data_IF_682124432622
#
_entry.id   IF_682124432622
#
_cell.length_a   1.000
_cell.length_b   1.000
_cell.length_c   1.000
_cell.angle_alpha   90.00
_cell.angle_beta   90.00
_cell.angle_gamma   90.00
#
_symmetry.space_group_name_H-M   'P 1'
#
loop_
_entity.id
_entity.type
_entity.pdbx_description
1 polymer ?
#
# COMPACT_ATOMS: atom_id res chain seq x y z
N UNK A 1 42.58 -73.77 -20.37
CA UNK A 1 41.70 -73.11 -20.56
C UNK A 1 40.25 -73.28 -19.88
N UNK A 2 39.63 -72.53 -19.00
CA UNK A 2 38.18 -72.35 -18.30
C UNK A 2 38.25 -71.67 -17.11
N UNK A 3 38.59 -70.08 -17.09
CA UNK A 3 38.60 -69.12 -16.43
C UNK A 3 38.22 -67.57 -16.69
N UNK A 4 37.41 -67.63 -17.30
CA UNK A 4 36.64 -66.03 -18.15
C UNK A 4 35.54 -66.09 -18.40
N UNK A 5 34.72 -66.87 -17.96
CA UNK A 5 33.13 -66.46 -18.31
C UNK A 5 32.17 -66.23 -17.00
N UNK A 6 32.97 -65.69 -15.84
CA UNK A 6 32.13 -66.15 -14.98
C UNK A 6 32.13 -64.42 -14.36
N UNK A 7 32.84 -63.67 -14.40
CA UNK A 7 33.15 -62.57 -13.73
C UNK A 7 32.53 -61.18 -15.19
N UNK A 8 31.83 -61.67 -16.16
CA UNK A 8 31.39 -60.71 -17.28
C UNK A 8 29.88 -60.62 -17.02
N UNK A 9 29.33 -61.31 -16.61
CA UNK A 9 27.62 -62.06 -16.16
C UNK A 9 27.12 -61.13 -14.81
N UNK A 10 28.15 -61.10 -14.32
CA UNK A 10 27.86 -60.44 -12.42
C UNK A 10 27.74 -59.28 -12.47
N UNK A 11 28.92 -58.32 -13.51
CA UNK A 11 29.13 -56.93 -13.90
C UNK A 11 27.78 -56.40 -14.16
N UNK A 12 27.48 -57.11 -15.31
CA UNK A 12 26.45 -56.73 -16.10
C UNK A 12 24.96 -57.06 -15.51
N UNK A 13 25.01 -57.70 -14.64
CA UNK A 13 23.70 -57.97 -13.79
C UNK A 13 23.56 -57.02 -12.70
N UNK A 14 24.70 -56.69 -12.27
CA UNK A 14 24.60 -55.49 -11.40
C UNK A 14 24.52 -53.82 -11.75
N UNK A 15 25.22 -54.03 -13.07
CA UNK A 15 24.94 -52.39 -13.41
C UNK A 15 23.91 -52.27 -14.22
N UNK A 16 23.04 -53.38 -14.70
CA UNK A 16 21.21 -53.37 -15.16
C UNK A 16 20.43 -53.27 -14.04
N UNK A 17 20.93 -53.68 -12.94
CA UNK A 17 19.92 -53.35 -11.87
C UNK A 17 20.50 -52.55 -10.94
N UNK A 18 21.22 -51.75 -10.92
CA UNK A 18 21.51 -50.47 -10.76
C UNK A 18 20.72 -49.28 -11.33
N UNK A 19 20.72 -49.71 -13.18
CA UNK A 19 20.25 -49.08 -14.16
C UNK A 19 18.82 -49.00 -14.01
N UNK A 20 17.92 -49.79 -13.70
CA UNK A 20 16.90 -50.26 -13.02
C UNK A 20 16.23 -49.03 -12.22
N UNK A 21 17.12 -49.09 -11.35
CA UNK A 21 16.50 -48.70 -9.92
C UNK A 21 16.82 -47.33 -9.98
N UNK A 22 17.88 -46.63 -10.57
CA UNK A 22 18.25 -45.07 -11.00
C UNK A 22 17.07 -44.98 -11.92
N UNK A 23 16.56 -46.16 -13.14
CA UNK A 23 15.48 -45.15 -14.00
C UNK A 23 14.14 -45.71 -12.76
N UNK A 24 13.89 -46.60 -11.80
CA UNK A 24 12.91 -46.29 -11.12
C UNK A 24 12.77 -45.17 -9.94
N UNK A 25 14.04 -44.76 -9.52
CA UNK A 25 13.79 -43.42 -8.58
C UNK A 25 13.83 -42.29 -9.79
N UNK A 26 14.56 -42.34 -10.50
CA UNK A 26 14.40 -40.73 -11.61
C UNK A 26 12.62 -41.32 -12.79
N UNK A 27 12.00 -42.11 -12.37
CA UNK A 27 10.44 -42.27 -12.46
C UNK A 27 9.61 -41.37 -11.80
N UNK A 28 10.09 -40.92 -10.92
CA UNK A 28 9.67 -40.05 -9.80
C UNK A 28 9.77 -38.47 -10.72
N UNK A 29 9.45 -38.71 -11.96
CA UNK A 29 9.28 -37.36 -12.55
C UNK A 29 8.18 -36.43 -11.22
N UNK A 30 8.90 -35.17 -10.76
CA UNK A 30 8.27 -34.47 -9.92
C UNK A 30 7.08 -33.90 -10.82
N UNK A 31 6.05 -34.73 -10.84
CA UNK A 31 4.90 -33.70 -11.29
C UNK A 31 4.58 -32.59 -10.78
N UNK A 32 5.13 -31.79 -11.39
CA UNK A 32 4.99 -30.20 -10.60
C UNK A 32 3.59 -30.02 -10.74
N UNK A 33 2.95 -29.88 -9.70
CA UNK A 33 1.55 -30.05 -8.99
C UNK A 33 0.54 -29.24 -9.56
N UNK A 34 1.09 -28.00 -10.80
CA UNK A 34 -0.11 -27.19 -11.59
C UNK A 34 -0.63 -27.96 -12.22
N UNK A 35 -1.98 -28.36 -11.95
CA UNK A 35 -3.03 -28.57 -13.08
C UNK A 35 -3.67 -27.39 -12.42
N UNK A 36 -3.98 -26.31 -13.73
CA UNK A 36 -4.43 -25.25 -13.85
C UNK A 36 -5.84 -25.34 -13.44
N UNK A 37 -6.47 -25.58 -12.64
CA UNK A 37 -7.86 -25.52 -12.05
C UNK A 37 -8.98 -24.46 -12.73
N UNK A 38 -9.20 -24.65 -13.88
CA UNK A 38 -9.81 -23.82 -14.41
C UNK A 38 -11.33 -23.94 -14.53
N UNK A 39 -11.42 -23.71 -12.78
CA UNK A 39 -13.05 -23.55 -12.28
C UNK A 39 -13.56 -22.33 -12.26
N UNK A 40 -14.90 -22.42 -12.91
CA UNK A 40 -15.92 -21.47 -12.87
C UNK A 40 -15.15 -19.92 -13.68
N UNK A 41 -15.94 -20.31 -15.37
CA UNK A 41 -16.40 -19.15 -15.87
C UNK A 41 -17.43 -18.48 -14.79
N UNK A 42 -17.06 -17.32 -14.37
CA UNK A 42 -17.96 -16.16 -14.36
C UNK A 42 -17.77 -15.38 -15.23
N UNK A 43 -18.29 -15.30 -16.72
CA UNK A 43 -18.48 -14.23 -17.30
C UNK A 43 -18.12 -13.07 -16.64
N UNK A 44 -16.51 -13.02 -17.40
CA UNK A 44 -15.98 -11.31 -17.02
C UNK A 44 -16.47 -10.58 -17.96
N UNK A 45 -17.19 -9.93 -17.46
CA UNK A 45 -18.27 -8.58 -18.05
C UNK A 45 -16.94 -7.47 -17.92
N UNK A 46 -16.90 -7.19 -19.77
CA UNK A 46 -15.89 -6.34 -20.14
C UNK A 46 -16.12 -4.89 -18.93
N UNK A 47 -14.82 -4.09 -18.82
CA UNK A 47 -15.07 -2.98 -17.58
C UNK A 47 -14.84 -2.20 -18.32
N UNK A 48 -15.53 -0.81 -17.99
CA UNK A 48 -15.45 0.42 -18.52
C UNK A 48 -14.85 1.47 -18.21
N UNK A 49 -13.49 1.62 -18.92
CA UNK A 49 -12.43 2.32 -18.41
C UNK A 49 -11.55 1.88 -16.94
N UNK A 50 -11.03 2.90 -16.64
CA UNK A 50 -9.57 2.41 -15.88
C UNK A 50 -10.52 2.41 -14.37
N UNK A 51 -11.31 3.25 -13.79
CA UNK A 51 -11.47 3.43 -12.70
C UNK A 51 -13.02 1.73 -12.15
N UNK A 52 -13.43 1.46 -13.06
CA UNK A 52 -14.08 -0.44 -13.11
C UNK A 52 -13.72 -1.17 -12.56
N UNK A 53 -11.82 -0.97 -13.48
CA UNK A 53 -10.86 -1.93 -13.24
C UNK A 53 -10.07 -2.18 -12.09
N UNK A 54 -10.36 -0.97 -11.19
CA UNK A 54 -10.13 -0.88 -9.58
C UNK A 54 -10.92 -1.87 -8.78
N UNK A 55 -10.17 -2.49 -8.07
CA UNK A 55 -10.93 -3.64 -6.98
C UNK A 55 -10.86 -4.70 -7.71
N UNK A 56 -12.15 -5.65 -7.17
CA UNK A 56 -12.02 -7.23 -7.65
C UNK A 56 -10.84 -8.26 -7.85
N UNK A 57 -10.01 -7.42 -6.78
CA UNK A 57 -8.66 -8.32 -6.98
C UNK A 57 -8.47 -9.84 -6.94
N UNK A 58 -8.14 -10.78 -7.13
CA UNK A 58 -8.13 -12.43 -6.67
C UNK A 58 -7.57 -12.07 -5.29
N UNK A 59 -8.09 -13.04 -4.76
CA UNK A 59 -7.20 -13.91 -3.15
C UNK A 59 -6.25 -15.19 -3.61
N UNK A 60 -5.00 -14.82 -3.64
CA UNK A 60 -4.16 -15.86 -3.88
C UNK A 60 -3.20 -16.94 -2.56
N UNK A 61 -3.46 -18.42 -2.48
CA UNK A 61 -3.24 -18.82 -1.67
C UNK A 61 -1.80 -18.55 -1.47
N UNK A 62 -0.83 -18.10 -0.32
CA UNK A 62 0.35 -18.47 -0.54
C UNK A 62 0.90 -19.58 -0.10
N UNK A 63 1.13 -20.61 -1.14
CA UNK A 63 1.39 -22.35 -0.55
C UNK A 63 2.46 -22.51 0.14
N UNK A 64 3.41 -21.87 0.28
CA UNK A 64 4.83 -22.03 1.35
C UNK A 64 4.26 -21.68 2.62
N UNK A 65 3.24 -20.76 3.00
CA UNK A 65 3.21 -20.46 4.14
C UNK A 65 2.18 -21.45 4.82
N UNK A 66 0.90 -21.43 3.90
CA UNK A 66 -0.26 -22.37 4.17
C UNK A 66 0.86 -23.69 4.63
N UNK A 67 1.36 -24.01 3.32
CA UNK A 67 1.99 -25.40 3.96
C UNK A 67 2.42 -25.96 5.26
N UNK A 68 3.66 -24.78 5.36
CA UNK A 68 3.92 -24.62 6.64
C UNK A 68 3.23 -24.75 7.87
N UNK A 69 2.33 -23.77 8.02
CA UNK A 69 1.39 -23.66 8.92
C UNK A 69 0.29 -24.86 9.26
N UNK A 70 0.13 -25.63 8.35
CA UNK A 70 -1.38 -26.12 8.33
C UNK A 70 -2.80 -25.37 8.01
N UNK A 71 -2.68 -24.16 8.05
CA UNK A 71 -3.54 -23.16 7.38
C UNK A 71 -3.87 -22.75 6.30
N UNK A 72 -5.07 -22.14 6.11
CA UNK A 72 -5.03 -21.71 4.69
C UNK A 72 -4.88 -20.13 4.51
N UNK A 73 -3.56 -20.11 4.12
CA UNK A 73 -3.41 -18.64 4.39
C UNK A 73 -3.62 -17.77 2.83
N UNK A 74 -4.25 -16.71 2.93
CA UNK A 74 -4.36 -16.03 1.35
C UNK A 74 -4.24 -14.38 1.75
N UNK A 75 -3.75 -14.09 0.39
CA UNK A 75 -3.08 -12.86 -0.02
C UNK A 75 -4.30 -12.31 -0.69
N UNK A 76 -4.75 -10.88 -0.66
CA UNK A 76 -5.85 -10.14 -1.15
C UNK A 76 -4.75 -9.45 -2.05
N UNK A 77 -4.56 -9.66 -3.71
CA UNK A 77 -3.18 -9.06 -4.52
C UNK A 77 -3.64 -7.73 -4.85
N UNK A 78 -3.99 -6.86 -3.84
CA UNK A 78 -3.76 -5.20 -4.45
C UNK A 78 -2.86 -4.70 -5.21
N UNK A 79 -1.77 -5.65 -5.03
CA UNK A 79 -0.66 -5.22 -6.00
C UNK A 79 -1.11 -4.95 -7.79
N UNK A 80 -2.26 -5.82 -7.98
CA UNK A 80 -3.06 -6.09 -9.34
C UNK A 80 -4.00 -4.63 -9.38
N UNK A 81 -4.25 -4.30 -9.00
CA UNK A 81 -5.14 -3.09 -9.47
C UNK A 81 -4.15 -1.92 -10.56
N UNK A 82 -5.04 -1.44 -11.11
CA UNK A 82 -4.29 -0.23 -12.52
C UNK A 82 -2.83 0.46 -12.17
N UNK A 83 -3.30 1.15 -11.22
CA UNK A 83 -2.51 2.22 -10.60
C UNK A 83 -1.31 1.27 -9.46
N UNK A 84 -0.96 -0.37 -9.48
CA UNK A 84 -0.31 -1.19 -8.80
C UNK A 84 0.06 -1.02 -7.25
N UNK A 85 -1.30 -0.76 -6.58
CA UNK A 85 -1.33 -0.79 -5.20
C UNK A 85 -2.79 -0.55 -4.21
N UNK A 86 -2.73 -0.85 -3.10
CA UNK A 86 -4.27 -1.26 -2.58
C UNK A 86 -4.72 0.78 -2.48
N UNK A 87 -3.69 1.80 -2.72
CA UNK A 87 -4.34 2.64 -2.84
C UNK A 87 -4.99 3.50 -3.78
N UNK A 88 -5.20 2.69 -4.63
CA UNK A 88 -5.89 2.59 -5.86
C UNK A 88 -7.70 2.73 -5.57
N UNK A 89 -8.31 2.15 -4.96
CA UNK A 89 -9.73 1.99 -4.01
C UNK A 89 -9.66 3.20 -3.35
N UNK A 90 -8.51 3.74 -2.96
CA UNK A 90 -8.73 5.04 -1.69
C UNK A 90 -8.92 6.25 -2.34
N UNK A 91 -7.93 6.10 -3.26
CA UNK A 91 -7.86 7.22 -5.06
C UNK A 91 -9.40 7.61 -5.35
N UNK A 92 -9.88 6.57 -5.43
CA UNK A 92 -11.45 5.86 -6.74
C UNK A 92 -12.08 6.83 -5.67
N UNK A 93 -12.86 6.51 -4.47
CA UNK A 93 -13.46 6.44 -3.57
C UNK A 93 -13.23 8.05 -2.52
N UNK A 94 -12.05 8.84 -2.76
CA UNK A 94 -11.86 10.25 -2.44
C UNK A 94 -12.45 11.08 -3.35
N UNK A 95 -12.37 10.66 -4.45
CA UNK A 95 -12.56 11.72 -6.01
C UNK A 95 -13.62 11.34 -5.95
N UNK A 96 -14.66 10.37 -6.37
CA UNK A 96 -15.67 10.33 -6.39
C UNK A 96 -16.66 10.79 -5.31
N UNK A 97 -16.15 10.69 -4.18
CA UNK A 97 -16.91 11.67 -2.83
C UNK A 97 -17.07 12.73 -2.90
N UNK A 98 -15.59 13.31 -3.18
CA UNK A 98 -15.48 15.11 -3.33
C UNK A 98 -16.26 15.46 -4.79
N UNK A 99 -16.38 14.41 -5.94
CA UNK A 99 -17.01 14.90 -6.86
C UNK A 99 -18.90 14.82 -6.79
N UNK A 100 -19.37 13.75 -6.23
CA UNK A 100 -20.27 13.63 -5.72
C UNK A 100 -21.05 14.70 -4.64
N UNK A 101 -19.83 15.40 -3.72
CA UNK A 101 -20.55 16.66 -2.40
C UNK A 101 -19.95 17.84 -3.36
N UNK A 102 -19.29 18.39 -4.50
CA UNK A 102 -19.18 19.28 -5.16
C UNK A 102 -18.04 19.65 -5.13
N UNK A 103 -17.30 18.90 -3.61
CA UNK A 103 -15.97 19.80 -3.16
C UNK A 103 -14.79 19.35 -4.36
N UNK A 104 -15.20 18.74 -5.18
CA UNK A 104 -14.06 18.59 -6.50
C UNK A 104 -15.64 18.45 -7.38
N UNK A 105 -14.72 19.75 -8.70
CA UNK A 105 -15.54 19.62 -9.68
C UNK A 105 -14.81 18.78 -11.20
N UNK A 106 -15.31 18.23 -12.31
CA UNK A 106 -14.58 18.07 -13.72
C UNK A 106 -13.38 19.27 -14.12
N UNK A 107 -12.06 19.29 -14.03
CA UNK A 107 -11.56 20.25 -14.27
C UNK A 107 -10.89 21.03 -13.21
N UNK A 108 -11.04 20.44 -12.37
CA UNK A 108 -10.06 20.49 -10.96
C UNK A 108 -9.12 20.24 -10.72
N UNK A 109 -9.01 19.96 -9.46
CA UNK A 109 -6.89 19.88 -9.54
C UNK A 109 -7.18 18.73 -7.65
N UNK A 110 -6.51 17.49 -7.80
CA UNK A 110 -6.57 16.50 -6.16
C UNK A 110 -5.16 17.29 -5.72
N UNK A 111 -5.39 17.62 -4.56
CA UNK A 111 -3.96 17.86 -4.01
C UNK A 111 -3.62 16.52 -3.34
N UNK A 112 -2.57 16.36 -2.97
CA UNK A 112 -2.17 15.42 -1.67
C UNK A 112 -0.47 16.08 -1.33
N UNK A 113 -0.24 15.70 -0.29
CA UNK A 113 1.04 14.99 0.50
C UNK A 113 1.62 13.65 0.54
N UNK A 114 2.26 13.18 -0.18
CA UNK A 114 3.44 12.15 -0.21
C UNK A 114 3.63 11.79 -1.36
N UNK A 115 4.93 11.22 -1.13
CA UNK A 115 5.56 10.48 -2.09
C UNK A 115 5.58 8.96 -2.40
N UNK A 116 4.12 8.24 -1.81
CA UNK A 116 4.16 7.00 -1.85
C UNK A 116 3.29 6.63 -2.18
N UNK A 117 2.41 5.41 -2.72
CA UNK A 117 1.55 4.80 -3.18
C UNK A 117 0.73 5.55 -3.42
N UNK A 118 -0.16 6.86 -2.86
CA UNK A 118 -1.43 7.20 -2.68
C UNK A 118 -1.24 8.41 -3.59
N UNK A 119 -0.21 8.94 -4.31
CA UNK A 119 0.50 9.58 -4.90
C UNK A 119 0.48 9.08 -6.13
N UNK A 120 0.95 8.27 -6.45
CA UNK A 120 0.94 7.43 -7.87
C UNK A 120 -0.77 7.21 -7.90
N UNK A 121 -1.25 6.51 -7.50
CA UNK A 121 -2.90 6.24 -7.54
C UNK A 121 -3.77 7.37 -7.97
N UNK A 122 -3.67 8.67 -6.96
CA UNK A 122 -4.31 9.53 -7.20
C UNK A 122 -3.51 10.57 -8.97
N UNK A 123 -2.54 10.34 -9.72
CA UNK A 123 -2.09 10.35 -10.66
C UNK A 123 -2.63 9.72 -11.62
N UNK A 124 -2.65 8.47 -11.26
CA UNK A 124 -3.55 7.25 -12.44
C UNK A 124 -4.52 7.82 -12.47
N UNK A 125 -5.72 7.92 -11.72
CA UNK A 125 -7.18 7.90 -11.37
C UNK A 125 -7.49 9.23 -11.62
N UNK A 126 -7.12 10.40 -11.05
CA UNK A 126 -7.78 11.68 -11.39
C UNK A 126 -8.23 11.99 -12.65
N UNK A 127 -7.35 11.47 -14.23
CA UNK A 127 -7.45 11.73 -15.26
C UNK A 127 -8.91 11.28 -15.68
N UNK A 128 -9.13 10.07 -15.38
CA UNK A 128 -10.32 9.22 -15.98
C UNK A 128 -11.14 9.62 -15.28
N UNK A 129 -11.71 11.25 -14.37
CA UNK A 129 -12.34 11.57 -13.82
C UNK A 129 -12.58 13.20 -14.58
N UNK A 130 -11.77 13.60 -15.10
CA UNK A 130 -11.16 14.91 -15.83
C UNK A 130 -10.41 15.79 -15.06
N UNK A 131 -10.22 15.20 -13.52
CA UNK A 131 -9.63 16.05 -12.30
C UNK A 131 -7.72 15.74 -12.78
N UNK A 132 -7.27 17.07 -12.42
CA UNK A 132 -5.96 17.12 -12.65
C UNK A 132 -5.22 16.66 -11.09
N UNK A 133 -4.01 16.03 -11.25
CA UNK A 133 -3.23 16.09 -9.68
C UNK A 133 -2.41 16.92 -9.14
N UNK A 134 -2.10 17.35 -8.35
CA UNK A 134 -1.29 17.88 -7.76
C UNK A 134 -0.36 17.19 -6.75
N UNK A 135 1.08 16.68 -6.75
CA UNK A 135 1.33 16.27 -5.55
C UNK A 135 2.54 16.92 -5.10
N UNK A 136 2.83 17.23 -3.49
CA UNK A 136 3.73 17.43 -2.75
C UNK A 136 4.27 16.72 -2.39
N UNK A 137 5.83 16.99 -2.46
CA UNK A 137 6.77 15.69 -2.21
C UNK A 137 8.48 16.09 -1.22
N UNK A 138 8.53 15.28 -0.36
CA UNK A 138 10.09 15.61 0.15
C UNK A 138 11.33 15.78 -1.21
N UNK A 139 11.77 16.40 -1.03
CA UNK A 139 13.35 16.64 -2.04
C UNK A 139 13.68 15.52 -1.60
N UNK A 140 14.39 14.69 -0.83
CA UNK A 140 15.06 13.60 -0.44
C UNK A 140 14.38 12.20 -0.55
N UNK A 141 13.20 12.66 -1.31
CA UNK A 141 12.40 11.32 -1.60
C UNK A 141 13.13 10.92 -2.72
N UNK A 142 13.19 9.25 -2.82
CA UNK A 142 13.77 8.83 -3.72
C UNK A 142 13.44 8.80 -5.42
N UNK A 143 14.44 8.91 -6.42
CA UNK A 143 13.64 9.54 -7.33
C UNK A 143 13.04 9.10 -8.07
N UNK A 144 12.88 8.08 -8.41
CA UNK A 144 12.46 7.29 -9.22
C UNK A 144 10.42 7.67 -8.35
N UNK A 145 10.20 7.50 -7.38
CA UNK A 145 8.98 8.18 -7.13
C UNK A 145 8.37 9.04 -7.33
N UNK A 146 9.00 11.00 -8.00
CA UNK A 146 8.89 11.43 -8.72
C UNK A 146 8.27 11.60 -9.89
N UNK A 147 9.40 10.55 -10.92
CA UNK A 147 9.58 10.55 -11.65
C UNK A 147 8.20 9.24 -12.72
N UNK A 148 7.74 8.46 -11.49
CA UNK A 148 6.50 7.74 -12.24
C UNK A 148 5.52 8.72 -12.05
N UNK A 149 5.34 9.68 -11.15
CA UNK A 149 3.95 10.79 -10.61
C UNK A 149 3.99 11.81 -11.50
N UNK A 150 5.12 12.01 -12.11
CA UNK A 150 4.96 13.38 -13.33
C UNK A 150 5.13 12.33 -14.83
N UNK A 151 5.31 10.94 -15.22
CA UNK A 151 4.92 10.39 -15.81
C UNK A 151 3.58 9.89 -16.08
N UNK A 152 3.02 9.86 -15.20
CA UNK A 152 1.55 9.45 -14.94
C UNK A 152 0.74 11.02 -15.31
N UNK A 153 1.80 12.15 -15.67
CA UNK A 153 1.13 13.33 -16.13
C UNK A 153 0.67 14.44 -14.80
N UNK A 154 0.90 14.18 -13.48
CA UNK A 154 0.93 15.09 -12.18
C UNK A 154 1.97 15.73 -12.32
N UNK A 155 1.32 17.33 -11.54
CA UNK A 155 2.09 17.85 -11.11
C UNK A 155 3.11 17.65 -10.00
N UNK A 156 4.37 17.59 -10.04
CA UNK A 156 5.51 17.65 -8.81
C UNK A 156 5.92 18.66 -8.02
N UNK A 157 5.34 18.76 -6.79
CA UNK A 157 6.13 20.12 -6.00
C UNK A 157 7.23 19.26 -4.93
N UNK A 158 8.59 19.06 -5.24
CA UNK A 158 9.63 18.92 -4.43
C UNK A 158 9.44 19.77 -3.20
N UNK A 159 9.74 19.66 -2.36
CA UNK A 159 10.14 20.80 -1.09
C UNK A 159 10.75 19.97 -0.22
N UNK A 160 11.75 21.08 1.02
CA UNK A 160 12.38 20.96 1.81
C UNK A 160 11.84 19.72 3.30
N UNK A 161 12.61 18.72 3.77
CA UNK A 161 11.91 17.79 4.87
C UNK A 161 12.03 18.79 6.04
N UNK A 162 10.92 18.81 6.58
CA UNK A 162 10.72 19.86 7.88
C UNK A 162 9.80 18.74 9.12
N UNK A 163 9.50 19.11 9.96
CA UNK A 163 8.75 18.55 10.89
C UNK A 163 7.42 18.64 10.67
N UNK A 164 6.37 17.54 11.33
CA UNK A 164 4.92 17.46 11.10
C UNK A 164 4.17 18.95 11.48
N UNK A 165 5.04 19.43 12.61
CA UNK A 165 4.32 20.49 12.70
C UNK A 165 4.82 21.67 11.98
N UNK A 166 5.76 21.88 11.50
CA UNK A 166 6.45 22.80 10.59
C UNK A 166 5.14 23.54 9.41
N UNK A 167 5.16 24.72 9.12
CA UNK A 167 4.07 25.12 7.93
C UNK A 167 4.71 24.93 7.03
N UNK A 168 5.91 24.67 6.92
CA UNK A 168 5.89 24.12 5.37
C UNK A 168 6.58 22.45 5.43
N UNK A 169 6.05 21.47 6.34
CA UNK A 169 5.72 20.35 6.16
C UNK A 169 4.65 20.21 4.93
N UNK A 170 5.12 19.15 3.66
CA UNK A 170 5.24 18.76 2.68
C UNK A 170 3.06 18.57 2.40
N UNK A 171 2.42 17.64 3.00
CA UNK A 171 1.11 18.04 3.40
C UNK A 171 0.61 19.32 3.63
N UNK A 172 0.91 20.05 5.11
CA UNK A 172 0.09 21.14 4.90
C UNK A 172 0.82 22.14 3.44
N UNK A 173 1.41 22.23 2.80
CA UNK A 173 1.59 22.69 1.77
C UNK A 173 0.49 22.05 0.67
N UNK A 174 0.70 21.13 0.54
CA UNK A 174 -0.35 20.48 -0.60
C UNK A 174 -2.20 21.04 -0.10
N UNK A 175 -2.09 20.68 1.10
CA UNK A 175 -3.40 21.73 1.52
C UNK A 175 -3.49 22.87 1.13
N UNK A 176 -2.20 23.75 1.43
CA UNK A 176 -2.55 25.24 0.94
C UNK A 176 -2.72 25.72 -0.74
N UNK A 177 -2.20 24.15 -1.66
CA UNK A 177 -2.14 24.32 -3.12
C UNK A 177 -3.74 23.96 -3.78
N UNK A 178 -4.29 23.45 -2.72
CA UNK A 178 -6.26 22.98 -2.78
C UNK A 178 -6.15 24.65 -2.99
N UNK A 179 -6.26 25.09 -1.42
CA UNK A 179 -7.21 26.16 -1.53
C UNK A 179 -6.57 27.80 -1.90
N UNK A 180 -5.15 27.42 -2.42
CA UNK A 180 -4.80 28.37 -3.66
C UNK A 180 -5.45 28.80 -5.49
N UNK A 181 -5.57 26.59 -5.35
CA UNK A 181 -6.43 26.68 -6.21
C UNK A 181 -7.77 26.94 -6.37
N UNK A 182 -8.50 27.04 -5.19
CA UNK A 182 -10.32 27.75 -4.79
C UNK A 182 -10.24 28.83 -5.09
N UNK A 183 -8.52 29.85 -4.45
CA UNK A 183 -9.04 31.25 -4.60
C UNK A 183 -9.11 31.48 -6.31
N UNK A 184 -8.55 31.22 -6.88
CA UNK A 184 -7.37 31.42 -8.34
C UNK A 184 -9.28 31.08 -9.21
N UNK A 185 -9.90 29.80 -9.31
CA UNK A 185 -11.13 29.89 -9.78
C UNK A 185 -12.16 30.94 -9.46
N UNK A 186 -11.85 31.16 -8.35
CA UNK A 186 -13.54 32.59 -7.90
C UNK A 186 -12.98 33.51 -8.54
N UNK A 187 -11.72 33.41 -8.28
CA UNK A 187 -11.46 35.18 -9.31
C UNK A 187 -11.57 35.26 -10.68
N UNK A 188 -11.61 33.96 -11.61
CA UNK A 188 -11.11 33.96 -13.03
C UNK A 188 -12.81 34.18 -12.95
N UNK A 189 -13.65 33.04 -12.35
CA UNK A 189 -15.09 33.63 -12.50
C UNK A 189 -16.07 35.01 -12.32
N UNK A 190 -14.91 35.85 -11.45
CA UNK A 190 -15.67 36.93 -11.07
C UNK A 190 -15.13 37.74 -12.08
N UNK A 191 -14.44 37.64 -13.31
CA UNK A 191 -13.80 38.52 -14.37
C UNK A 191 -14.37 37.69 -15.32
N UNK A 192 -14.38 36.92 -15.53
CA UNK A 192 -15.76 36.30 -16.75
C UNK A 192 -16.96 36.61 -16.94
N UNK A 193 -17.78 37.01 -15.64
CA UNK A 193 -18.87 37.87 -15.38
C UNK A 193 -18.97 39.61 -15.45
N UNK A 194 -17.84 39.96 -15.28
CA UNK A 194 -17.43 41.58 -15.66
C UNK A 194 -17.12 41.53 -16.95
N UNK A 195 -16.47 40.90 -17.72
CA UNK A 195 -16.64 41.18 -19.17
C UNK A 195 -17.63 40.99 -20.20
N UNK A 196 -18.85 40.06 -19.43
CA UNK A 196 -19.80 39.84 -20.05
C UNK A 196 -21.20 40.13 -19.49
N UNK A 197 -20.71 40.96 -19.02
CA UNK A 197 -22.30 42.26 -17.81
C UNK A 197 -22.03 43.49 -17.63
N UNK A 198 -22.47 44.20 -18.33
CA UNK A 198 -23.20 45.30 -18.40
C UNK A 198 -24.47 45.66 -17.16
N UNK A 199 -23.66 45.35 -16.25
CA UNK A 199 -25.52 45.47 -15.60
C UNK A 199 -24.79 45.20 -13.72
N UNK A 200 -24.84 46.35 -13.84
CA UNK A 200 -25.25 47.27 -11.91
C UNK A 200 -25.63 45.96 -10.41
N UNK A 201 -25.02 46.08 -10.02
CA UNK A 201 -25.05 45.03 -8.43
C UNK A 201 -24.14 45.67 -6.97
N UNK A 202 -25.27 46.19 -6.25
CA UNK A 202 -24.33 46.93 -4.88
C UNK A 202 -23.64 45.92 -4.42
N UNK A 203 -22.90 46.20 -4.13
CA UNK A 203 -21.55 45.42 -2.49
C UNK A 203 -22.51 45.28 -1.14
N UNK A 204 -22.61 43.92 -0.88
CA UNK A 204 -22.49 43.68 0.71
C UNK A 204 -20.96 43.25 1.04
N UNK A 205 -20.72 44.39 1.95
CA UNK A 205 -19.31 43.90 2.49
C UNK A 205 -19.51 42.87 3.71
N UNK A 206 -18.45 41.69 3.42
CA UNK A 206 -18.13 40.92 4.78
C UNK A 206 -16.81 41.53 5.23
N UNK A 207 -17.03 41.97 6.92
CA UNK A 207 -15.92 42.17 7.63
C UNK A 207 -15.06 41.28 7.78
N UNK A 208 -13.70 41.18 7.63
CA UNK A 208 -12.52 40.25 8.26
C UNK A 208 -11.70 41.23 8.59
N UNK A 209 -10.85 40.58 10.22
CA UNK A 209 -10.45 42.48 10.36
C UNK A 209 -8.58 41.47 9.64
N UNK A 210 -8.32 42.95 9.28
CA UNK A 210 -6.51 42.74 8.88
C UNK A 210 -6.40 42.72 10.48
N UNK A 211 -5.13 42.13 9.99
CA UNK A 211 -4.01 41.80 11.07
C UNK A 211 -2.76 42.25 10.34
N UNK A 212 -2.13 42.99 9.77
CA UNK A 212 -0.76 43.68 9.66
C UNK A 212 0.36 42.74 9.77
N UNK A 213 1.42 42.41 8.63
CA UNK A 213 2.07 41.88 8.52
C UNK A 213 2.93 41.57 6.96
N UNK A 214 3.68 42.70 6.75
CA UNK A 214 4.29 42.82 5.06
C UNK A 214 5.52 42.23 5.14
N UNK A 215 5.70 41.08 4.27
CA UNK A 215 6.97 40.41 3.72
C UNK A 215 6.69 40.68 2.02
N UNK A 216 6.93 41.52 1.91
CA UNK A 216 7.61 41.33 0.33
C UNK A 216 8.40 40.18 -0.19
N UNK A 217 8.08 39.57 -0.89
CA UNK A 217 9.03 38.01 -1.29
C UNK A 217 8.62 38.33 -3.03
N UNK A 218 9.75 39.24 -3.27
CA UNK A 218 9.97 39.46 -5.13
C UNK A 218 10.37 37.34 -5.41
N UNK A 219 9.21 37.26 -6.61
CA UNK A 219 9.13 35.77 -6.73
C UNK A 219 9.79 35.87 -8.40
N UNK A 220 11.42 35.85 -8.70
CA UNK A 220 11.40 36.23 -10.15
C UNK A 220 11.28 34.59 -11.19
N UNK A 221 10.33 34.43 -12.05
CA UNK A 221 9.82 33.25 -12.76
C UNK A 221 10.79 33.01 -13.14
N UNK A 222 11.17 31.74 -13.36
CA UNK A 222 12.53 31.02 -14.02
C UNK A 222 12.08 30.43 -15.39
N UNK A 223 12.00 30.37 -16.17
CA UNK A 223 11.56 30.32 -17.65
C UNK A 223 12.99 28.59 -17.87
N UNK A 224 11.83 27.38 -17.62
CA UNK A 224 11.96 26.36 -17.63
C UNK A 224 11.00 25.31 -17.62
N UNK A 225 10.66 24.50 -19.16
CA UNK A 225 9.04 24.50 -19.48
C UNK A 225 8.29 23.55 -18.78
N UNK A 226 6.92 23.66 -18.97
CA UNK A 226 6.11 22.63 -18.95
C UNK A 226 5.53 22.43 -17.56
N UNK A 227 5.49 23.58 -17.04
CA UNK A 227 4.34 23.88 -15.60
C UNK A 227 3.02 24.41 -16.74
N UNK A 228 2.13 23.63 -16.33
CA UNK A 228 0.41 24.13 -16.52
C UNK A 228 0.34 24.43 -14.82
N UNK A 229 -0.14 25.76 -14.97
CA UNK A 229 -0.40 26.54 -13.74
C UNK A 229 -1.51 25.71 -12.84
N UNK A 230 -1.60 25.94 -11.65
CA UNK A 230 -2.86 25.87 -10.70
C UNK A 230 -4.02 26.72 -10.91
N UNK A 231 -3.10 28.05 -11.77
CA UNK A 231 -4.53 29.03 -12.55
C UNK A 231 -5.35 28.81 -13.29
N UNK A 232 -5.21 28.01 -14.11
CA UNK A 232 -6.40 27.29 -14.92
C UNK A 232 -7.39 26.12 -13.98
N UNK A 233 -7.43 25.99 -12.90
CA UNK A 233 -8.04 25.23 -12.58
C UNK A 233 -9.47 25.51 -12.17
N UNK A 234 -10.78 24.66 -12.53
CA UNK A 234 -11.75 24.84 -11.27
C UNK A 234 -11.89 24.49 -10.35
N UNK A 235 -10.58 25.31 -9.68
CA UNK A 235 -10.66 24.53 -7.80
C UNK A 235 -10.01 23.44 -7.81
N UNK A 236 -9.83 23.48 -5.85
CA UNK A 236 -8.85 22.29 -6.06
C UNK A 236 -9.04 21.67 -4.11
N UNK A 237 -8.73 20.69 -4.50
CA UNK A 237 -9.14 19.53 -3.06
C UNK A 237 -8.36 19.27 -2.55
N UNK A 238 -8.23 18.92 -1.37
CA UNK A 238 -7.08 18.53 -0.56
C UNK A 238 -7.38 16.72 -0.39
N UNK A 239 -6.93 15.86 -0.63
CA UNK A 239 -7.50 14.29 -0.40
C UNK A 239 -7.14 13.96 0.89
N UNK A 240 -6.42 14.31 1.53
CA UNK A 240 -5.96 14.04 3.15
C UNK A 240 -6.57 12.69 3.69
N UNK A 241 -5.72 11.46 2.64
CA UNK A 241 -5.51 10.26 3.10
C UNK A 241 -5.72 9.85 4.40
N UNK A 242 -5.15 10.31 5.31
CA UNK A 242 -4.59 10.36 7.02
C UNK A 242 -6.42 10.41 7.45
N UNK A 243 -6.97 11.89 7.46
CA UNK A 243 -8.00 12.13 7.98
C UNK A 243 -9.70 11.61 6.99
N UNK A 244 -9.47 12.04 5.75
CA UNK A 244 -10.14 11.74 4.94
C UNK A 244 -10.57 9.65 5.00
N UNK A 245 -12.27 9.84 5.32
CA UNK A 245 -12.94 8.69 5.79
C UNK A 245 -13.10 8.10 4.78
N UNK A 246 -13.12 8.64 3.72
CA UNK A 246 -13.24 7.68 2.53
C UNK A 246 -12.48 6.51 1.81
N UNK A 247 -11.43 6.82 2.75
CA UNK A 247 -10.35 5.99 2.56
C UNK A 247 -10.83 4.54 3.54
N UNK A 248 -11.06 4.53 4.58
CA UNK A 248 -12.06 3.69 5.46
C UNK A 248 -12.95 3.11 4.63
N UNK A 249 -13.79 3.97 4.16
CA UNK A 249 -14.87 3.36 3.23
C UNK A 249 -14.56 2.60 1.97
N UNK A 250 -13.82 3.19 1.23
CA UNK A 250 -12.95 2.04 0.22
C UNK A 250 -13.09 0.49 0.30
N UNK A 251 -12.57 0.16 1.85
CA UNK A 251 -12.33 -0.85 2.44
C UNK A 251 -13.54 -1.60 2.73
N UNK A 252 -14.21 -0.93 3.41
CA UNK A 252 -15.81 -1.50 4.38
C UNK A 252 -16.42 -1.87 3.06
N UNK A 253 -16.52 -0.74 1.88
CA UNK A 253 -17.94 -1.19 1.12
C UNK A 253 -17.09 -1.96 -0.20
N UNK A 254 -15.54 -2.23 -0.26
CA UNK A 254 -15.42 -3.07 -1.45
C UNK A 254 -14.37 -4.10 -1.05
N UNK A 255 -13.45 -3.80 -0.13
CA UNK A 255 -12.42 -4.83 -0.29
C UNK A 255 -12.82 -6.05 0.58
N UNK A 256 -13.12 -5.45 2.20
CA UNK A 256 -13.89 -6.49 3.47
C UNK A 256 -15.01 -7.20 2.41
N UNK A 257 -16.24 -6.81 2.06
CA UNK A 257 -16.82 -7.68 1.00
C UNK A 257 -16.15 -8.57 -0.14
N UNK A 258 -15.74 -7.92 -0.81
CA UNK A 258 -14.31 -8.86 -1.89
C UNK A 258 -13.79 -10.47 -0.92
N UNK A 259 -13.47 -9.66 0.03
CA UNK A 259 -12.73 -10.84 0.60
C UNK A 259 -13.54 -11.90 1.53
N UNK A 260 -15.31 -11.50 2.41
CA UNK A 260 -15.47 -12.10 2.67
C UNK A 260 -15.99 -13.24 1.39
N UNK A 261 -16.79 -12.73 0.35
CA UNK A 261 -17.28 -13.64 -0.89
C UNK A 261 -16.47 -14.00 -1.53
N UNK A 262 -15.18 -14.12 -1.55
CA UNK A 262 -14.11 -14.92 -2.25
C UNK A 262 -13.99 -15.98 -1.52
N UNK A 263 -13.79 -15.82 0.45
CA UNK A 263 -14.02 -16.82 1.33
C UNK A 263 -15.19 -17.68 1.71
N UNK A 264 -16.24 -17.09 1.17
CA UNK A 264 -17.87 -17.69 1.20
C UNK A 264 -18.11 -17.66 2.64
N UNK A 265 -17.26 -16.87 3.42
CA UNK A 265 -17.14 -16.66 4.48
C UNK A 265 -16.95 -17.48 5.41
N UNK A 266 -15.88 -18.38 5.14
CA UNK A 266 -14.75 -19.71 5.95
C UNK A 266 -13.60 -18.92 6.30
N UNK A 267 -13.60 -17.49 6.30
CA UNK A 267 -12.60 -16.62 7.10
C UNK A 267 -12.37 -16.81 8.24
N UNK A 268 -11.42 -17.52 9.43
CA UNK A 268 -11.10 -17.29 10.51
C UNK A 268 -10.48 -15.97 10.73
N UNK A 269 -9.28 -15.28 10.08
CA UNK A 269 -8.50 -14.81 10.96
C UNK A 269 -8.46 -13.19 9.70
N UNK A 270 -8.22 -11.68 9.84
CA UNK A 270 -7.58 -11.10 9.08
C UNK A 270 -6.64 -10.32 9.83
N UNK A 271 -5.15 -10.18 9.32
CA UNK A 271 -4.47 -9.40 9.30
C UNK A 271 -3.62 -8.03 8.48
N UNK A 272 -3.45 -7.35 9.09
CA UNK A 272 -3.07 -5.92 8.28
C UNK A 272 -2.52 -5.51 8.96
N UNK A 273 -1.17 -4.60 8.51
CA UNK A 273 -0.33 -3.53 8.44
C UNK A 273 -1.07 -2.44 8.66
N UNK A 274 -0.42 -1.18 9.40
CA UNK A 274 -1.48 -0.07 9.53
C UNK A 274 -0.38 1.59 8.69
N UNK A 275 -0.32 2.34 7.69
CA UNK A 275 -0.22 3.61 7.67
C UNK A 275 -1.40 4.49 7.85
N UNK A 276 -2.23 4.93 7.02
CA UNK A 276 -3.71 5.41 7.83
C UNK A 276 -4.44 4.71 8.46
N UNK A 277 -4.34 3.55 8.29
CA UNK A 277 -5.57 2.71 8.73
C UNK A 277 -6.52 2.10 8.19
N UNK A 278 -6.96 3.03 7.12
CA UNK A 278 -8.07 2.91 6.57
C UNK A 278 -8.68 1.52 6.01
N UNK A 279 -7.76 0.05 5.50
CA UNK A 279 -7.19 -0.70 5.35
C UNK A 279 -8.05 -1.49 6.11
N UNK A 280 -7.10 -1.77 7.07
CA UNK A 280 -7.48 -2.40 8.33
C UNK A 280 -8.71 -2.29 9.34
N UNK A 281 -9.18 -0.79 9.35
CA UNK A 281 -10.08 -0.44 9.87
C UNK A 281 -11.72 -0.81 8.80
N UNK A 282 -11.50 -0.57 7.10
CA UNK A 282 -12.82 -0.95 6.46
C UNK A 282 -12.99 -2.38 6.91
N UNK A 283 -11.75 -3.15 6.56
CA UNK A 283 -12.03 -4.60 6.63
C UNK A 283 -12.48 -5.14 7.71
N UNK A 284 -12.26 -4.62 8.67
CA UNK A 284 -12.25 -4.96 9.92
C UNK A 284 -13.64 -5.28 10.67
N UNK A 285 -14.30 -3.91 10.29
CA UNK A 285 -15.53 -3.39 10.75
C UNK A 285 -16.27 -4.17 10.02
N UNK A 286 -16.37 -4.51 8.51
CA UNK A 286 -17.21 -5.25 7.83
C UNK A 286 -16.96 -6.95 7.94
N UNK A 287 -16.17 -7.50 8.44
CA UNK A 287 -15.93 -8.96 8.74
C UNK A 287 -16.17 -9.25 10.14
N UNK A 288 -16.56 -8.25 10.90
CA UNK A 288 -16.94 -8.22 12.58
C UNK A 288 -18.19 -7.88 12.38
N UNK A 289 -19.19 -7.54 11.47
CA UNK A 289 -20.53 -7.24 10.75
C UNK A 289 -21.00 -8.55 10.72
N UNK A 290 -20.17 -9.02 9.72
CA UNK A 290 -20.61 -10.56 9.11
C UNK A 290 -20.73 -11.37 10.43
N UNK A 291 -19.53 -11.83 10.73
CA UNK A 291 -19.36 -12.55 11.97
C UNK A 291 -18.41 -12.25 12.75
N UNK A 292 -19.03 -12.35 13.74
CA UNK A 292 -18.12 -11.87 15.22
C UNK A 292 -16.81 -12.52 16.05
N UNK A 293 -16.93 -13.65 14.93
CA UNK A 293 -16.01 -14.24 15.81
C UNK A 293 -14.84 -14.54 14.79
N UNK A 294 -15.05 -13.74 13.77
CA UNK A 294 -13.52 -13.25 12.88
C UNK A 294 -12.94 -12.40 13.47
N UNK A 295 -11.26 -12.94 13.94
CA UNK A 295 -10.88 -12.28 14.61
C UNK A 295 -9.64 -11.33 13.57
N UNK A 296 -9.41 -10.00 14.19
CA UNK A 296 -8.64 -9.19 13.25
C UNK A 296 -7.44 -8.48 13.76
N UNK A 297 -6.32 -8.86 13.36
CA UNK A 297 -5.01 -8.83 13.98
C UNK A 297 -4.55 -7.02 13.06
N UNK A 298 -3.73 -6.38 14.24
CA UNK A 298 -2.38 -5.38 13.43
C UNK A 298 -1.12 -6.22 13.71
N UNK A 299 -0.68 -5.81 12.22
CA UNK A 299 0.73 -6.04 12.16
C UNK A 299 1.38 -5.05 12.62
N UNK A 300 2.19 -4.14 13.00
CA UNK A 300 2.77 -3.12 13.47
C UNK A 300 4.35 -3.29 13.31
N UNK A 301 5.06 -2.25 12.06
CA UNK A 301 6.29 -2.16 12.24
C UNK A 301 7.19 -1.46 13.26
N UNK A 302 8.61 -1.34 13.55
CA UNK A 302 9.34 -1.03 14.31
C UNK A 302 9.30 0.67 14.46
N UNK A 303 9.39 1.08 15.41
CA UNK A 303 9.27 2.78 15.64
C UNK A 303 7.49 3.43 15.47
N UNK A 304 6.51 2.65 15.26
CA UNK A 304 5.29 2.59 15.04
C UNK A 304 4.54 2.84 16.70
N UNK A 305 3.69 3.50 16.80
CA UNK A 305 3.13 3.64 18.27
C UNK A 305 1.79 2.48 18.16
N UNK A 306 1.29 2.25 17.34
CA UNK A 306 0.02 1.50 17.20
C UNK A 306 -0.21 0.20 17.62
N UNK A 307 0.82 -0.67 17.66
CA UNK A 307 0.70 -1.91 18.45
C UNK A 307 0.66 -1.61 19.80
N UNK A 308 1.38 -0.52 20.71
CA UNK A 308 1.19 0.09 22.01
C UNK A 308 -0.54 0.60 22.27
N UNK A 309 -0.75 1.09 21.45
CA UNK A 309 -2.47 1.79 21.10
C UNK A 309 -3.28 0.61 21.45
N UNK A 310 -2.94 -0.39 20.32
CA UNK A 310 -4.05 -1.73 20.39
C UNK A 310 -3.93 -2.69 21.72
N UNK A 311 -2.68 -2.28 22.14
CA UNK A 311 -2.46 -3.63 23.20
C UNK A 311 -2.57 -2.95 24.72
N UNK A 312 -2.34 -2.28 24.56
CA UNK A 312 -2.35 -1.06 25.99
C UNK A 312 -2.76 0.09 26.14
N UNK A 313 -3.90 0.75 25.38
CA UNK A 313 -4.52 1.96 25.21
C UNK A 313 -3.80 3.08 24.99
N UNK A 314 -2.27 2.81 24.68
CA UNK A 314 -1.40 4.45 24.85
C UNK A 314 -0.61 4.25 23.39
N UNK A 315 0.29 5.04 23.07
CA UNK A 315 0.42 5.20 21.49
C UNK A 315 2.19 5.35 22.39
N UNK A 316 2.78 5.42 23.13
CA UNK A 316 3.91 5.52 23.53
C UNK A 316 4.96 4.20 23.60
N UNK A 317 6.17 4.60 22.79
CA UNK A 317 7.12 3.63 22.61
C UNK A 317 8.42 3.94 23.09
N UNK A 318 8.82 2.37 23.31
CA UNK A 318 9.99 2.74 24.36
C UNK A 318 11.51 3.45 23.13
N UNK A 319 11.29 3.44 22.30
CA UNK A 319 11.82 4.45 21.01
C UNK A 319 11.91 5.45 21.18
N UNK A 320 10.55 6.19 22.18
CA UNK A 320 10.42 7.17 22.15
C UNK A 320 10.95 7.82 23.86
N UNK A 321 11.74 6.77 24.30
CA UNK A 321 12.41 7.10 25.42
C UNK A 321 13.14 8.93 25.26
N UNK A 322 13.33 9.39 26.07
CA UNK A 322 14.88 10.43 26.44
C UNK A 322 15.78 10.07 26.50
N UNK A 323 16.70 10.57 25.45
CA UNK A 323 18.10 10.23 25.30
C UNK A 323 17.88 8.96 24.71
N UNK A 324 16.99 8.40 23.84
CA UNK A 324 17.53 7.36 22.65
C UNK A 324 16.69 7.27 21.66
N UNK A 325 15.81 8.82 21.45
CA UNK A 325 15.33 8.88 20.21
C UNK A 325 16.29 9.26 19.26
N UNK A 326 16.01 8.41 18.15
CA UNK A 326 16.26 8.51 16.72
C UNK A 326 16.02 9.53 15.94
N UNK A 327 17.27 10.84 15.67
CA UNK A 327 16.92 11.60 14.21
C UNK A 327 15.94 11.41 13.68
N UNK A 328 16.13 10.32 13.26
CA UNK A 328 14.34 9.78 12.55
C UNK A 328 13.83 8.49 13.32
N UNK A 329 12.89 8.85 14.29
CA UNK A 329 12.04 7.72 14.94
C UNK A 329 11.27 6.82 14.58
N UNK A 330 11.51 6.77 12.95
CA UNK A 330 10.61 5.75 12.06
C UNK A 330 12.22 5.11 11.19
N UNK A 331 13.68 4.96 11.67
CA UNK A 331 14.39 4.59 10.59
C UNK A 331 13.99 2.83 10.77
N UNK A 332 12.82 2.19 9.90
CA UNK A 332 12.34 1.16 9.32
C UNK A 332 12.54 1.36 7.96
N UNK A 333 13.17 0.06 7.15
CA UNK A 333 13.45 0.22 5.75
C UNK A 333 11.82 -0.19 5.12
N UNK A 334 10.83 -0.58 6.28
CA UNK A 334 9.32 -0.57 5.78
C UNK A 334 8.29 0.37 5.27
N UNK A 335 8.00 0.75 4.41
CA UNK A 335 7.32 1.93 3.69
C UNK A 335 5.95 1.49 3.59
N UNK A 336 5.45 2.83 3.85
CA UNK A 336 3.61 2.85 3.78
C UNK A 336 2.95 2.61 4.80
N UNK A 337 3.76 1.90 6.15
CA UNK A 337 2.82 1.73 7.16
C UNK A 337 4.06 1.93 8.50
N UNK A 338 3.06 1.88 9.48
CA UNK A 338 3.59 2.46 11.08
C UNK A 338 3.28 4.15 11.07
N UNK A 339 2.75 4.46 11.96
CA UNK A 339 2.72 5.60 12.39
C UNK A 339 2.64 6.08 13.93
N UNK A 340 2.88 7.44 14.71
CA UNK A 340 2.88 7.92 15.89
C UNK A 340 1.83 8.49 16.03
N UNK A 341 0.82 8.62 15.71
CA UNK A 341 -0.35 9.44 16.18
C UNK A 341 -1.78 8.08 15.46
N UNK A 342 -2.50 8.49 15.95
CA UNK A 342 -4.17 7.38 15.99
C UNK A 342 -4.51 8.82 14.78
N UNK A 343 -5.21 7.95 13.87
CA UNK A 343 -5.82 8.25 12.36
C UNK A 343 -7.17 8.82 12.19
N UNK A 344 -7.94 9.32 11.81
CA UNK A 344 -9.56 9.15 11.87
C UNK A 344 -10.07 7.66 11.14
N UNK A 345 -8.97 7.58 10.31
CA UNK A 345 -9.38 6.41 9.83
C UNK A 345 -9.16 5.26 10.29
N UNK A 346 -8.00 4.95 11.83
CA UNK A 346 -7.83 4.05 12.76
C UNK A 346 -8.66 4.16 13.46
N UNK A 347 -9.30 4.93 13.75
CA UNK A 347 -10.40 4.84 15.27
C UNK A 347 -11.60 3.84 15.30
N UNK A 348 -11.84 3.60 13.38
CA UNK A 348 -12.61 3.19 13.02
C UNK A 348 -12.34 1.61 12.54
N UNK A 349 -11.75 1.02 13.23
CA UNK A 349 -11.19 -0.02 13.38
C UNK A 349 -11.77 -1.07 14.55
N UNK A 350 -11.81 -2.02 14.03
CA UNK A 350 -12.05 -3.45 15.08
C UNK A 350 -11.41 -4.64 15.39
N UNK A 351 -10.27 -4.24 16.21
CA UNK A 351 -9.12 -5.42 16.32
C UNK A 351 -9.04 -6.30 17.52
N UNK A 352 -9.01 -7.37 17.84
CA UNK A 352 -8.81 -8.34 18.69
C UNK A 352 -7.38 -8.56 19.27
N UNK A 353 -6.40 -8.11 18.95
CA UNK A 353 -5.03 -7.74 19.03
C UNK A 353 -4.05 -7.37 18.00
N UNK A 354 -2.80 -7.43 18.45
CA UNK A 354 -1.66 -6.52 17.51
C UNK A 354 -0.61 -7.84 17.25
N UNK A 355 0.39 -7.36 16.88
CA UNK A 355 1.42 -8.08 16.83
C UNK A 355 2.77 -7.14 16.19
N UNK A 356 3.74 -7.39 16.49
CA UNK A 356 5.10 -6.41 16.51
C UNK A 356 5.45 -7.09 15.37
N UNK A 357 6.29 -6.54 14.05
CA UNK A 357 7.65 -7.08 13.12
C UNK A 357 8.79 -6.68 13.15
N UNK A 358 9.54 -7.16 12.92
CA UNK A 358 11.12 -6.17 12.34
C UNK A 358 11.38 -6.13 10.94
N UNK A 359 12.27 -5.07 10.94
CA UNK A 359 12.13 -5.32 9.40
C UNK A 359 13.42 -6.61 8.67
N UNK A 360 14.14 -7.14 9.57
CA UNK A 360 14.49 -8.52 9.31
C UNK A 360 13.95 -9.29 8.71
N UNK A 361 13.13 -9.91 9.49
CA UNK A 361 11.47 -10.02 9.15
C UNK A 361 10.91 -10.36 7.87
N UNK A 362 10.87 -8.81 8.23
CA UNK A 362 9.95 -8.29 6.67
C UNK A 362 10.91 -8.93 4.86
N UNK A 363 12.49 -8.67 5.35
CA UNK A 363 13.34 -8.83 4.33
C UNK A 363 13.07 -10.39 4.43
N UNK A 364 13.55 -10.77 5.60
CA UNK A 364 14.05 -12.65 4.91
C UNK A 364 12.11 -13.11 4.73
N UNK A 365 10.95 -12.64 5.13
CA UNK A 365 9.78 -13.15 4.33
C UNK A 365 9.61 -12.27 3.00
N UNK A 366 10.17 -11.76 2.42
CA UNK A 366 9.86 -11.09 1.00
C UNK A 366 11.08 -11.84 0.48
N UNK A 367 12.56 -12.50 0.91
CA UNK A 367 12.90 -13.16 -0.04
C UNK A 367 12.63 -15.11 -0.10
N UNK A 368 11.80 -14.70 1.10
CA UNK A 368 11.16 -16.68 1.48
C UNK A 368 9.96 -16.95 -0.03
N UNK A 369 9.21 -15.76 -0.05
CA UNK A 369 8.04 -15.85 -0.88
C UNK A 369 8.56 -15.57 -2.38
N UNK A 370 9.42 -14.83 -2.69
CA UNK A 370 10.20 -14.53 -3.67
C UNK A 370 10.64 -15.71 -4.53
N UNK A 371 11.31 -16.80 -3.60
CA UNK A 371 11.78 -17.97 -3.82
C UNK A 371 10.76 -19.09 -3.87
N UNK A 372 10.33 -19.01 -2.70
CA UNK A 372 9.22 -20.08 -3.00
C UNK A 372 7.66 -20.21 -3.27
N UNK A 373 7.00 -19.30 -3.60
CA UNK A 373 5.98 -19.08 -4.13
C UNK A 373 6.22 -17.72 -5.71
N UNK A 374 7.33 -17.33 -5.80
CA UNK A 374 7.31 -16.33 -6.74
C UNK A 374 6.73 -15.12 -6.90
N UNK A 375 6.72 -15.08 -5.34
CA UNK A 375 5.35 -13.41 -5.11
C UNK A 375 6.31 -12.63 -5.08
N UNK A 376 7.02 -11.58 -6.03
CA UNK A 376 7.29 -10.05 -5.71
C UNK A 376 7.13 -8.82 -5.30
N UNK A 377 6.95 -9.00 -3.98
CA UNK A 377 6.22 -8.18 -2.82
C UNK A 377 6.99 -6.91 -2.21
N UNK A 378 6.04 -5.51 -1.96
CA UNK A 378 6.75 -4.78 -1.23
C UNK A 378 6.95 -5.14 0.04
N UNK A 379 7.23 -4.29 0.61
CA UNK A 379 8.01 -4.41 2.26
C UNK A 379 6.68 -4.50 3.20
N UNK A 380 5.40 -3.74 2.73
CA UNK A 380 4.33 -3.83 4.02
C UNK A 380 3.41 -5.10 3.16
N UNK A 381 3.74 -5.57 2.49
CA UNK A 381 3.11 -7.00 2.25
C UNK A 381 3.86 -8.00 2.31
N UNK A 382 5.29 -7.97 2.64
CA UNK A 382 6.08 -8.63 3.30
C UNK A 382 5.75 -8.89 4.81
N UNK A 383 5.81 -7.70 5.65
CA UNK A 383 5.39 -7.59 6.99
C UNK A 383 4.00 -7.71 7.09
N UNK A 384 3.05 -7.90 6.33
CA UNK A 384 1.65 -8.51 6.59
C UNK A 384 1.72 -9.89 6.32
N UNK A 385 2.09 -10.70 5.35
CA UNK A 385 3.02 -12.23 5.49
C UNK A 385 3.15 -12.73 6.99
N UNK A 386 4.28 -11.51 7.24
CA UNK A 386 4.61 -12.56 8.77
C UNK A 386 3.81 -12.11 10.15
N UNK A 387 2.90 -11.02 9.94
CA UNK A 387 1.93 -11.06 10.42
C UNK A 387 0.73 -12.38 10.64
N UNK A 388 0.69 -12.47 9.43
CA UNK A 388 -0.44 -14.19 8.73
C UNK A 388 0.58 -15.35 9.28
N UNK A 389 1.54 -15.31 9.37
CA UNK A 389 2.19 -16.69 9.69
C UNK A 389 2.13 -16.95 11.14
N UNK A 390 2.33 -15.47 11.70
CA UNK A 390 2.24 -15.41 13.66
C UNK A 390 0.68 -15.59 13.80
N UNK A 391 -0.60 -15.46 13.39
CA UNK A 391 -1.56 -15.68 13.30
C UNK A 391 -1.77 -16.95 13.50
N UNK A 392 -1.54 -17.44 12.13
CA UNK A 392 -1.69 -19.21 11.90
C UNK A 392 -1.22 -19.92 12.71
N UNK A 393 -0.36 -19.59 13.39
CA UNK A 393 0.60 -19.79 14.40
C UNK A 393 -0.33 -20.38 15.83
N UNK A 394 -0.53 -19.04 16.09
CA UNK A 394 -1.47 -18.76 17.64
C UNK A 394 -2.92 -19.39 17.20
N UNK A 395 -3.46 -19.76 16.20
CA UNK A 395 -4.73 -20.16 15.67
C UNK A 395 -4.28 -21.98 15.65
N UNK A 396 -3.18 -22.00 15.02
CA UNK A 396 -3.03 -23.53 14.80
C UNK A 396 -3.65 -23.96 13.50
N UNK A 397 -3.50 -24.85 12.92
CA UNK A 397 -4.14 -25.92 11.75
C UNK A 397 -5.39 -25.84 11.79
N UNK A 398 -5.91 -25.49 9.99
CA UNK A 398 -7.07 -25.69 9.44
C UNK A 398 -7.80 -24.64 9.36
N UNK A 399 -7.37 -23.40 9.83
CA UNK A 399 -7.75 -21.96 10.08
C UNK A 399 -7.52 -21.39 8.66
N UNK A 400 -8.39 -20.49 8.01
CA UNK A 400 -8.29 -19.46 7.21
C UNK A 400 -7.89 -18.26 7.49
N UNK A 401 -6.80 -17.64 7.51
CA UNK A 401 -6.32 -16.27 6.94
C UNK A 401 -6.08 -15.45 6.12
N UNK A 402 -6.71 -14.39 6.24
CA UNK A 402 -6.14 -13.31 4.98
C UNK A 402 -5.80 -11.98 5.48
N UNK A 403 -4.97 -11.90 4.30
CA UNK A 403 -3.89 -10.81 4.49
C UNK A 403 -3.69 -9.95 3.03
N UNK A 404 -3.24 -8.87 3.37
CA UNK A 404 -3.02 -7.98 2.07
C UNK A 404 -1.83 -7.82 1.73
N UNK A 405 -1.60 -7.75 0.40
CA UNK A 405 -0.43 -8.17 -1.02
C UNK A 405 -0.84 -6.38 -1.54
N UNK A 406 0.04 -5.67 -0.69
CA UNK A 406 -0.12 -4.16 -0.82
C UNK A 406 0.31 -3.73 -1.85
N UNK A 407 1.36 -3.65 -2.22
CA UNK A 407 1.90 -3.25 -3.61
C UNK A 407 3.06 -4.28 -4.18
N UNK A 408 3.73 -4.33 -5.40
CA UNK A 408 4.87 -4.86 -6.05
C UNK A 408 6.24 -4.99 -5.55
N UNK A 409 7.14 -5.36 -5.06
CA UNK A 409 8.48 -5.07 -5.16
C UNK A 409 9.07 -4.41 -5.89
N UNK A 410 8.62 -3.62 -7.44
CA UNK A 410 9.11 -2.89 -8.23
C UNK A 410 9.47 -1.63 -7.87
N UNK A 411 8.44 -1.50 -6.60
CA UNK A 411 8.31 0.00 -6.30
C UNK A 411 9.51 0.31 -5.07
N UNK A 412 10.22 -0.66 -4.74
CA UNK A 412 11.09 -0.78 -3.71
C UNK A 412 13.27 -1.27 -4.09
N UNK A 413 12.67 -1.23 -5.26
CA UNK A 413 14.11 -1.29 -5.79
C UNK A 413 15.09 -1.40 -5.69
N UNK A 414 15.29 0.46 -5.11
CA UNK A 414 16.50 1.52 -4.62
C UNK A 414 16.64 0.94 -3.33
N UNK A 415 15.68 0.43 -2.68
CA UNK A 415 16.01 0.18 -1.16
C UNK A 415 15.74 -1.23 -0.22
N UNK A 416 14.92 -1.50 -0.33
CA UNK A 416 13.80 -2.52 0.04
C UNK A 416 14.47 -4.07 -0.52
N UNK A 417 14.76 -3.63 -2.27
CA UNK A 417 15.40 -5.22 -2.71
C UNK A 417 16.72 -4.20 -3.29
N UNK A 418 17.28 -3.22 -2.64
CA UNK A 418 19.07 -3.11 -2.62
C UNK A 418 19.36 -3.83 -1.92
N UNK A 419 21.03 -5.14 -2.46
CA UNK A 419 21.43 -5.73 -1.59
C UNK A 419 22.48 -4.86 -0.83
N UNK A 420 22.80 -3.58 -1.45
CA UNK A 420 23.98 -2.73 -1.06
C UNK A 420 23.67 -1.87 0.64
N UNK A 421 22.27 -1.63 -0.05
CA UNK A 421 21.54 -0.95 1.18
C UNK A 421 20.79 -1.66 1.80
N UNK A 422 20.82 -2.78 1.66
CA UNK A 422 20.60 -3.93 3.07
C UNK A 422 21.48 -4.04 3.78
N UNK A 423 22.77 -4.37 3.13
CA UNK A 423 24.20 -4.37 3.94
C UNK A 423 24.68 -3.79 5.07
N UNK A 424 24.49 -2.03 4.55
CA UNK A 424 24.67 -0.91 5.12
C UNK A 424 23.92 -0.75 6.45
N UNK A 425 22.64 -1.74 6.48
CA UNK A 425 21.44 -1.45 7.23
C UNK A 425 21.83 -2.78 8.64
N UNK A 426 22.92 -3.78 8.16
CA UNK A 426 22.99 -5.04 8.14
C UNK A 426 21.77 -6.07 8.28
N UNK A 427 21.12 -5.98 7.50
CA UNK A 427 19.99 -6.46 6.63
C UNK A 427 19.76 -7.42 5.77
N UNK A 428 21.04 -7.46 4.99
CA UNK A 428 21.31 -8.37 4.35
C UNK A 428 20.99 -10.04 4.31
N UNK A 429 19.68 -10.80 3.36
CA UNK A 429 19.05 -11.96 3.99
C UNK A 429 19.36 -13.37 3.96
N UNK A 430 19.74 -14.09 4.76
CA UNK A 430 20.48 -14.82 5.37
C UNK A 430 19.72 -16.67 5.53
N UNK A 431 18.58 -16.41 5.79
CA UNK A 431 17.26 -17.07 5.76
C UNK A 431 17.26 -18.34 4.35
N UNK A 432 17.06 -19.80 4.60
CA UNK A 432 17.12 -20.45 4.08
C UNK A 432 15.31 -20.84 3.90
N UNK A 433 14.99 -20.95 5.30
CA UNK A 433 13.15 -21.34 5.47
C UNK A 433 12.29 -20.21 6.57
N UNK A 434 11.68 -20.41 7.48
CA UNK A 434 10.96 -19.83 8.21
C UNK A 434 11.53 -19.50 9.16
N UNK A 435 13.00 -19.94 9.99
CA UNK A 435 13.33 -19.65 10.94
C UNK A 435 13.72 -18.66 11.49
N UNK A 436 13.62 -17.71 11.02
CA UNK A 436 13.64 -16.17 11.00
C UNK A 436 12.40 -15.74 12.19
N UNK A 437 11.13 -16.79 12.07
CA UNK A 437 9.80 -16.40 12.47
C UNK A 437 10.26 -16.70 14.01
N UNK A 438 10.59 -17.43 14.72
CA UNK A 438 11.30 -18.19 15.95
C UNK A 438 11.99 -17.66 16.60
N UNK A 439 12.51 -16.33 16.20
CA UNK A 439 13.45 -15.13 16.99
C UNK A 439 13.20 -14.11 18.07
#
# INVERSE_FOLDING_TARGET
>A
MAAATAAGATAAAAAISLFAYYLLLHKSGSKFPWSRTTGASGRRTRRKGLVEAIGNTPLIRINSLSDATGCEILGKAEFLNPGGSVKDRVAVKIIEEALKSGDLVCGGVVTEGSAGSTAISLATVAPAYGCRCHVVIPDDAAVEKSQIIEALGAIVERVRPVSITHRDHFVNIARRRALEANIASTQIESNDRQTNGSAYVKTKMLHTKQTNGSAHANTELSSTGKYCPISDSKGGFFADQFENLANYRAHYEWTGPEIWEQTKGTIHAFVAAAGTGGTIAGVSRYLKEKNRNVQCFLMDPPGSGLFNKVTRGVMYTKEEAEGKRLKNPFDTITEGIGINRVTRNFMMAELDGAYRGTDREAVEMSRFLLRKDGLFLGSSSAMNCVGAARVAQDLGPGHTIVTILCDSGMRHLSKFFNDEYLANHGLTPTATGLEFLDQ
#
